data_IF_970550612261
#
_entry.id   IF_970550612261
#
_cell.length_a   1.000
_cell.length_b   1.000
_cell.length_c   1.000
_cell.angle_alpha   90.00
_cell.angle_beta   90.00
_cell.angle_gamma   90.00
#
_symmetry.space_group_name_H-M   'P 1'
#
loop_
_entity.id
_entity.type
_entity.pdbx_description
1 polymer ?
#
# COMPACT_ATOMS: atom_id res chain seq x y z
N UNK A 1 6.12 29.23 -9.60
CA UNK A 1 6.07 30.04 -8.13
C UNK A 1 7.52 30.71 -8.25
N UNK A 2 7.84 31.73 -7.42
CA UNK A 2 8.60 32.42 -7.38
C UNK A 2 9.21 32.52 -5.94
N UNK A 3 10.37 32.43 -5.70
CA UNK A 3 10.29 32.55 -3.60
C UNK A 3 11.48 34.36 -3.84
N UNK A 4 11.04 35.05 -3.10
CA UNK A 4 11.60 36.16 -3.10
C UNK A 4 12.77 36.67 -2.33
N UNK A 5 13.44 35.30 -1.39
CA UNK A 5 14.95 36.24 -0.88
C UNK A 5 15.92 35.49 -1.17
N UNK A 6 15.77 34.79 -2.14
CA UNK A 6 17.21 34.05 -3.14
C UNK A 6 17.58 34.13 -4.35
N UNK A 7 16.49 35.27 -4.71
CA UNK A 7 16.89 36.17 -6.35
C UNK A 7 17.12 34.70 -7.38
N UNK A 8 16.91 33.68 -7.21
CA UNK A 8 16.77 32.34 -7.87
C UNK A 8 15.64 32.33 -8.73
N UNK A 9 16.21 32.22 -10.24
CA UNK A 9 14.90 32.36 -11.02
C UNK A 9 15.35 30.62 -11.85
N UNK A 10 14.34 29.50 -11.81
CA UNK A 10 14.71 28.62 -12.66
C UNK A 10 13.79 28.58 -13.61
N UNK A 11 14.13 28.56 -14.95
CA UNK A 11 12.99 28.92 -16.13
C UNK A 11 12.62 27.19 -16.38
N UNK A 12 11.75 26.75 -16.49
CA UNK A 12 10.90 25.57 -16.91
C UNK A 12 10.31 25.84 -18.60
N UNK A 13 11.06 25.14 -19.66
CA UNK A 13 10.43 25.62 -20.99
C UNK A 13 9.56 24.09 -21.23
N UNK A 14 8.52 23.97 -21.04
CA UNK A 14 7.64 22.59 -21.45
C UNK A 14 7.12 23.02 -22.69
N UNK A 15 7.40 21.73 -23.56
CA UNK A 15 7.27 21.84 -25.17
C UNK A 15 6.07 20.30 -24.92
N UNK A 16 4.73 20.23 -25.04
CA UNK A 16 4.11 18.96 -25.47
C UNK A 16 3.93 18.67 -26.97
N UNK A 17 5.10 17.60 -26.86
CA UNK A 17 5.01 16.75 -28.18
C UNK A 17 3.79 15.18 -28.38
N UNK A 18 3.08 15.66 -28.98
CA UNK A 18 1.69 14.47 -29.15
C UNK A 18 2.57 13.05 -29.69
N UNK A 19 2.88 12.20 -28.47
CA UNK A 19 3.34 10.79 -28.71
C UNK A 19 3.12 10.09 -27.39
N UNK A 20 2.12 9.07 -27.86
CA UNK A 20 1.81 7.91 -26.51
C UNK A 20 2.90 6.74 -26.82
N UNK A 21 3.90 7.14 -25.47
CA UNK A 21 4.88 6.17 -24.73
C UNK A 21 4.91 6.66 -23.40
N UNK A 22 4.78 5.54 -22.98
CA UNK A 22 4.62 5.25 -21.72
C UNK A 22 6.16 5.98 -21.11
N UNK A 23 6.38 6.97 -20.45
CA UNK A 23 7.94 7.04 -20.31
C UNK A 23 8.32 6.45 -18.76
N UNK A 24 9.60 5.50 -18.98
CA UNK A 24 10.17 4.70 -17.76
C UNK A 24 10.40 5.88 -16.86
N UNK A 25 10.34 6.04 -15.61
CA UNK A 25 10.79 6.97 -14.44
C UNK A 25 11.85 7.26 -14.73
N UNK A 26 12.31 8.75 -14.92
CA UNK A 26 13.50 9.45 -14.92
C UNK A 26 14.27 9.18 -13.55
N UNK A 27 15.63 8.80 -13.69
CA UNK A 27 16.39 8.28 -12.62
C UNK A 27 17.37 10.16 -12.36
N UNK A 28 16.54 10.73 -11.39
CA UNK A 28 18.45 11.82 -11.18
C UNK A 28 19.43 10.94 -10.74
N UNK A 29 20.44 10.82 -11.26
CA UNK A 29 21.71 10.37 -10.68
C UNK A 29 22.31 11.88 -10.40
N UNK A 30 23.14 12.46 -9.12
CA UNK A 30 23.41 13.46 -8.72
C UNK A 30 25.04 12.37 -9.26
N UNK A 31 25.87 13.55 -9.81
CA UNK A 31 27.14 13.38 -10.02
C UNK A 31 27.94 14.40 -9.25
N UNK A 32 28.31 14.23 -7.45
CA UNK A 32 28.49 15.56 -6.73
C UNK A 32 27.99 14.96 -5.10
N UNK A 33 28.65 15.29 -4.37
CA UNK A 33 28.79 15.46 -2.94
C UNK A 33 28.19 16.38 -2.58
N UNK A 34 26.81 16.57 -2.08
CA UNK A 34 25.71 16.77 -1.27
C UNK A 34 26.27 16.59 0.47
N UNK A 35 27.01 17.60 0.51
CA UNK A 35 27.16 17.71 2.09
C UNK A 35 25.65 17.78 3.19
N UNK A 36 25.18 17.20 3.97
CA UNK A 36 23.99 17.36 4.14
C UNK A 36 24.63 18.32 5.68
N UNK A 37 24.51 19.78 5.58
CA UNK A 37 24.96 20.80 7.05
C UNK A 37 23.88 19.95 8.11
N UNK A 38 24.10 19.40 8.83
CA UNK A 38 23.48 19.22 10.04
C UNK A 38 24.22 19.13 11.73
N UNK A 39 24.70 20.42 11.95
CA UNK A 39 24.89 20.56 13.14
C UNK A 39 25.00 21.99 13.46
N UNK A 40 24.37 22.93 14.50
CA UNK A 40 25.05 24.01 14.79
C UNK A 40 24.59 24.20 16.32
N UNK A 41 25.65 24.34 17.10
CA UNK A 41 26.13 24.69 18.22
C UNK A 41 27.37 24.05 18.72
N UNK A 42 28.04 25.32 18.79
CA UNK A 42 28.57 26.29 19.89
C UNK A 42 30.16 26.39 18.85
N UNK A 43 30.44 28.21 19.62
CA UNK A 43 31.49 28.34 19.12
C UNK A 43 32.85 28.15 20.05
N UNK A 44 34.18 27.96 19.36
CA UNK A 44 34.91 28.04 20.60
C UNK A 44 36.31 27.87 19.76
N UNK A 45 37.14 29.47 19.90
CA UNK A 45 38.38 30.02 19.09
C UNK A 45 39.55 28.64 18.93
N UNK A 46 40.31 29.44 18.18
CA UNK A 46 41.73 29.01 18.01
C UNK A 46 42.33 27.85 17.23
N UNK A 47 43.03 28.36 16.26
CA UNK A 47 44.60 27.80 15.95
C UNK A 47 45.18 26.75 15.73
N UNK A 48 45.63 26.39 14.06
CA UNK A 48 47.29 25.77 14.04
C UNK A 48 47.12 24.35 13.32
N UNK A 49 47.14 24.61 12.08
CA UNK A 49 48.04 23.08 11.60
C UNK A 49 48.12 21.73 11.94
N UNK A 50 48.53 21.23 10.90
CA UNK A 50 48.63 20.01 10.59
C UNK A 50 47.51 18.31 10.09
N UNK A 51 48.18 17.99 9.08
CA UNK A 51 48.05 16.62 8.72
C UNK A 51 46.68 15.89 7.65
N UNK A 52 47.03 15.68 6.65
CA UNK A 52 45.77 15.14 5.93
C UNK A 52 45.88 13.52 6.31
N UNK A 53 44.69 12.96 7.23
CA UNK A 53 44.69 11.44 7.07
C UNK A 53 42.56 11.11 6.35
N UNK A 54 43.39 9.97 5.06
CA UNK A 54 42.82 9.27 4.12
C UNK A 54 41.55 8.91 5.31
N UNK A 55 40.02 9.24 5.25
CA UNK A 55 39.26 7.98 5.66
C UNK A 55 38.41 7.46 4.50
N UNK A 56 38.39 5.97 5.03
CA UNK A 56 37.99 5.20 3.87
C UNK A 56 36.58 5.05 3.52
N UNK A 57 35.56 4.54 2.79
CA UNK A 57 34.36 5.20 2.93
C UNK A 57 33.52 4.46 3.35
N UNK A 58 32.31 4.50 3.68
CA UNK A 58 31.21 4.75 4.90
C UNK A 58 30.67 3.27 4.03
N UNK A 59 30.41 2.13 4.58
CA UNK A 59 29.93 1.18 4.45
C UNK A 59 27.87 1.36 4.33
N UNK A 60 27.61 1.10 2.98
CA UNK A 60 26.15 1.40 2.15
C UNK A 60 24.89 0.70 3.51
N UNK A 61 24.47 1.81 3.97
CA UNK A 61 23.59 1.02 5.10
C UNK A 61 22.38 0.54 5.01
N UNK A 62 22.64 -0.56 5.09
CA UNK A 62 21.32 -1.70 4.10
C UNK A 62 20.07 -1.17 4.84
N UNK A 63 19.02 -1.14 4.16
CA UNK A 63 17.68 -1.26 4.61
C UNK A 63 17.26 -1.59 5.87
N UNK A 64 16.72 -1.08 7.11
CA UNK A 64 16.62 -1.36 8.19
C UNK A 64 15.57 -2.27 8.30
N UNK A 65 14.99 -4.10 8.47
CA UNK A 65 14.17 -4.62 8.15
C UNK A 65 13.51 -4.41 9.41
N UNK A 66 12.42 -3.76 9.11
CA UNK A 66 11.39 -3.38 10.67
C UNK A 66 11.41 -4.90 11.58
N UNK A 67 11.54 -4.27 12.70
CA UNK A 67 10.64 -5.33 13.70
C UNK A 67 9.55 -5.11 13.70
N UNK A 68 8.68 -6.78 13.97
CA UNK A 68 7.35 -6.21 13.88
C UNK A 68 7.05 -6.25 15.57
N UNK A 69 6.19 -4.73 15.84
CA UNK A 69 5.83 -4.35 16.82
C UNK A 69 4.20 -4.64 17.20
N UNK A 70 3.63 -5.98 16.85
CA UNK A 70 2.12 -6.32 16.95
C UNK A 70 1.83 -7.39 16.94
N UNK A 71 1.08 -7.99 16.97
CA UNK A 71 -0.10 -9.22 16.43
C UNK A 71 0.01 -9.34 14.94
N UNK A 72 -0.01 -10.46 14.82
CA UNK A 72 0.61 -10.68 13.47
C UNK A 72 -0.68 -10.39 12.50
N UNK A 73 -2.08 -10.25 12.71
CA UNK A 73 -3.35 -10.15 11.92
C UNK A 73 -2.94 -7.94 11.76
N UNK A 74 -2.21 -7.48 12.68
CA UNK A 74 -2.31 -6.03 12.52
C UNK A 74 -1.27 -5.58 11.93
N UNK A 75 -0.34 -6.45 11.96
CA UNK A 75 0.35 -6.05 10.65
C UNK A 75 0.44 -6.43 9.77
N UNK A 76 0.10 -7.64 9.12
CA UNK A 76 0.03 -8.22 7.80
C UNK A 76 -1.48 -7.11 7.07
N UNK A 77 -2.48 -6.16 8.41
CA UNK A 77 -2.96 -5.40 7.85
C UNK A 77 -2.44 -4.28 7.26
N UNK A 78 -1.56 -4.06 8.18
CA UNK A 78 -0.90 -2.58 7.77
C UNK A 78 -0.33 -2.55 6.28
N UNK A 79 0.75 -3.84 6.41
CA UNK A 79 1.32 -4.12 5.43
C UNK A 79 0.40 -4.11 4.24
N UNK A 80 -0.96 -4.79 3.69
CA UNK A 80 -1.62 -4.40 3.02
C UNK A 80 -2.02 -3.60 2.32
N UNK A 81 -2.65 -2.51 3.67
CA UNK A 81 -3.23 -1.03 3.44
C UNK A 81 -1.77 -0.52 2.74
N UNK A 82 -1.04 -0.36 3.33
CA UNK A 82 0.27 0.82 2.93
C UNK A 82 0.68 0.07 1.28
N UNK A 83 0.49 -1.70 1.09
CA UNK A 83 1.16 -1.47 -0.41
C UNK A 83 -0.20 -1.47 -1.46
N UNK A 84 -0.96 -1.50 -0.81
CA UNK A 84 -2.14 -0.95 -1.88
C UNK A 84 -2.38 0.15 -1.66
N UNK A 85 -1.86 1.46 -1.04
CA UNK A 85 -2.26 3.15 -1.39
C UNK A 85 -1.18 3.81 -0.59
N UNK A 86 -0.19 3.46 -0.55
CA UNK A 86 1.38 4.16 0.32
C UNK A 86 2.18 4.15 -1.07
N UNK A 87 2.87 5.46 -0.77
CA UNK A 87 3.52 5.67 -2.60
C UNK A 87 4.76 4.82 -1.82
N UNK A 88 5.12 3.97 -3.28
CA UNK A 88 6.55 3.05 -3.18
C UNK A 88 7.76 3.36 -2.42
N UNK A 89 7.98 4.35 -1.84
CA UNK A 89 9.09 4.74 -0.57
C UNK A 89 8.46 4.31 0.52
N UNK A 90 7.64 4.13 0.78
CA UNK A 90 7.37 4.54 2.22
C UNK A 90 6.76 2.63 2.31
N UNK A 91 6.48 1.91 1.61
CA UNK A 91 6.45 0.08 2.08
C UNK A 91 7.01 -0.28 2.50
N UNK A 92 7.22 -0.41 4.32
CA UNK A 92 8.22 -0.94 5.48
C UNK A 92 8.59 -1.88 4.67
N UNK A 93 9.32 -2.73 4.00
CA UNK A 93 10.21 -3.96 4.01
C UNK A 93 9.81 -4.79 5.34
N UNK A 94 8.80 -5.65 5.62
CA UNK A 94 8.61 -6.06 6.54
C UNK A 94 9.36 -8.09 6.25
N UNK A 95 10.23 -8.51 7.66
CA UNK A 95 10.97 -9.61 7.03
C UNK A 95 9.65 -10.78 7.12
N UNK A 96 9.66 -11.49 5.81
CA UNK A 96 8.49 -12.65 5.96
C UNK A 96 7.65 -12.66 5.36
N UNK A 97 7.18 -11.47 5.18
CA UNK A 97 5.50 -10.95 4.07
C UNK A 97 6.52 -11.38 2.93
N UNK A 98 5.52 -12.09 2.29
CA UNK A 98 5.50 -12.56 0.71
C UNK A 98 4.04 -12.50 0.32
N UNK A 99 3.88 -12.18 -1.33
CA UNK A 99 3.07 -12.21 -1.45
C UNK A 99 2.29 -13.71 -2.15
N UNK A 100 0.97 -13.40 -2.26
CA UNK A 100 0.17 -14.93 -2.51
C UNK A 100 -0.50 -15.29 -3.72
N UNK A 101 -0.31 -16.02 -4.49
CA UNK A 101 -1.13 -16.23 -5.65
C UNK A 101 -2.57 -16.65 -4.99
N UNK A 102 -3.62 -15.73 -5.69
CA UNK A 102 -5.05 -15.96 -5.12
C UNK A 102 -5.73 -16.98 -6.29
N UNK A 103 -6.22 -18.01 -5.27
CA UNK A 103 -6.70 -18.52 -6.13
C UNK A 103 -8.41 -18.71 -5.55
N UNK A 104 -8.57 -17.47 -5.43
CA UNK A 104 -10.60 -17.09 -5.55
C UNK A 104 -11.22 -16.73 -6.91
N UNK A 105 -12.63 -16.97 -6.77
CA UNK A 105 -13.33 -16.66 -7.59
C UNK A 105 -13.48 -15.39 -8.03
N UNK A 106 -13.53 -14.78 -9.88
CA UNK A 106 -13.00 -13.32 -9.38
C UNK A 106 -14.37 -12.29 -8.90
N UNK A 107 -15.30 -13.27 -8.53
CA UNK A 107 -16.31 -12.42 -7.51
C UNK A 107 -16.67 -12.90 -6.48
N UNK A 108 -17.08 -12.75 -5.50
CA UNK A 108 -17.53 -13.13 -3.90
C UNK A 108 -18.68 -12.72 -3.77
N UNK A 109 -19.79 -13.48 -4.16
CA UNK A 109 -21.34 -13.29 -4.33
C UNK A 109 -21.64 -13.45 -2.79
N UNK A 110 -21.28 -14.76 -1.67
CA UNK A 110 -21.82 -15.28 -1.22
C UNK A 110 -21.23 -14.57 0.34
N UNK A 111 -20.11 -14.07 0.14
CA UNK A 111 -19.16 -13.44 1.26
C UNK A 111 -19.71 -12.42 2.12
N UNK A 112 -20.80 -11.80 1.34
CA UNK A 112 -21.54 -10.40 2.29
C UNK A 112 -23.51 -11.10 2.31
N UNK A 113 -23.89 -11.63 3.19
CA UNK A 113 -25.27 -12.15 2.71
C UNK A 113 -26.37 -11.12 3.04
N UNK A 114 -26.04 -9.77 3.73
CA UNK A 114 -27.02 -8.87 3.82
C UNK A 114 -27.29 -7.76 2.62
N UNK A 115 -26.33 -7.78 1.59
CA UNK A 115 -26.45 -6.58 0.46
C UNK A 115 -25.32 -7.47 -0.80
N UNK A 116 -26.12 -7.18 -1.81
CA UNK A 116 -25.65 -7.34 -2.99
C UNK A 116 -24.44 -6.70 -3.08
N UNK A 117 -23.37 -7.00 -2.76
CA UNK A 117 -22.00 -5.94 -3.15
C UNK A 117 -21.36 -6.54 -4.22
N UNK A 118 -20.40 -6.36 -5.29
CA UNK A 118 -19.11 -6.81 -6.00
C UNK A 118 -18.34 -6.53 -5.09
N UNK A 119 -17.62 -8.13 -4.68
CA UNK A 119 -16.70 -8.17 -3.93
C UNK A 119 -15.45 -8.75 -5.15
N UNK A 120 -14.05 -8.35 -5.41
CA UNK A 120 -13.83 -8.92 -6.01
C UNK A 120 -12.26 -9.04 -5.57
N UNK A 121 -11.88 -10.15 -5.60
CA UNK A 121 -10.13 -10.07 -5.32
C UNK A 121 -8.70 -9.39 -5.55
N UNK A 122 -8.15 -8.58 -4.79
CA UNK A 122 -7.45 -7.92 -5.86
C UNK A 122 -5.91 -8.49 -5.02
N UNK A 123 -5.52 -8.83 -4.12
CA UNK A 123 -3.91 -9.18 -3.42
C UNK A 123 -4.39 -9.90 -2.28
N UNK A 124 -3.21 -10.79 -2.20
CA UNK A 124 -2.98 -11.90 -0.98
C UNK A 124 -1.19 -11.45 -0.42
N UNK A 125 -1.08 -11.30 0.63
CA UNK A 125 0.41 -11.71 1.41
C UNK A 125 -0.13 -12.57 2.53
N UNK A 126 1.16 -13.25 3.04
CA UNK A 126 1.29 -14.57 3.93
C UNK A 126 2.31 -14.00 4.93
N UNK A 127 2.39 -14.27 6.26
CA UNK A 127 3.34 -14.01 7.34
C UNK A 127 3.19 -15.53 8.08
N UNK A 128 3.97 -16.53 7.93
CA UNK A 128 3.84 -17.55 8.94
C UNK A 128 2.64 -18.34 8.01
N UNK A 129 1.47 -18.96 9.19
CA UNK A 129 0.12 -19.25 8.84
C UNK A 129 -1.02 -18.12 8.44
N UNK A 130 -0.50 -16.96 8.83
CA UNK A 130 -1.53 -16.57 8.70
C UNK A 130 -1.64 -15.27 7.02
N UNK A 131 -2.38 -15.25 6.76
CA UNK A 131 -2.58 -14.55 5.60
C UNK A 131 -3.69 -13.48 5.47
N UNK A 132 -3.55 -12.49 4.58
CA UNK A 132 -4.41 -11.51 4.76
C UNK A 132 -4.98 -11.48 2.93
N UNK A 133 -5.95 -11.29 2.97
CA UNK A 133 -6.57 -11.28 1.22
C UNK A 133 -6.83 -9.46 1.69
N UNK A 134 -6.57 -8.76 0.45
CA UNK A 134 -7.63 -7.70 0.12
C UNK A 134 -8.42 -7.54 -1.00
N UNK A 135 -9.80 -7.23 -0.91
CA UNK A 135 -10.26 -7.32 -1.88
C UNK A 135 -10.78 -5.88 -1.67
N UNK A 136 -11.71 -5.86 -3.00
CA UNK A 136 -12.77 -4.62 -4.16
C UNK A 136 -13.98 -4.59 -3.51
N UNK A 137 -14.15 -3.88 -2.56
CA UNK A 137 -15.96 -4.11 -2.49
C UNK A 137 -16.62 -2.93 -2.97
N UNK A 138 -17.23 -3.14 -3.86
CA UNK A 138 -18.84 -2.11 -4.34
C UNK A 138 -19.94 -2.02 -4.41
N UNK A 139 -20.55 -1.23 -4.20
CA UNK A 139 -21.81 -0.92 -4.08
C UNK A 139 -22.39 -0.87 -5.60
N UNK A 140 -22.95 -1.91 -5.99
CA UNK A 140 -23.89 -1.45 -7.17
C UNK A 140 -25.22 -1.26 -7.37
N UNK A 141 -25.42 -0.34 -6.28
CA UNK A 141 -27.01 0.36 -5.63
C UNK A 141 -27.27 1.87 -5.71
N UNK A 142 -27.97 2.09 -5.93
CA UNK A 142 -28.39 3.57 -6.23
C UNK A 142 -28.16 4.12 -4.76
N UNK A 143 -28.28 3.73 -3.58
CA UNK A 143 -27.97 3.70 -1.99
C UNK A 143 -26.90 3.74 -1.34
N UNK A 144 -26.93 4.57 -0.34
CA UNK A 144 -25.49 4.10 0.40
C UNK A 144 -25.81 3.15 1.44
N UNK A 145 -25.00 2.45 1.58
CA UNK A 145 -24.78 1.04 2.64
C UNK A 145 -24.02 1.09 3.65
N UNK A 146 -24.21 0.93 4.74
CA UNK A 146 -23.11 0.62 6.03
C UNK A 146 -22.05 -0.86 6.09
N UNK A 147 -21.72 -0.58 6.12
CA UNK A 147 -20.28 -1.73 5.89
C UNK A 147 -20.56 -2.48 7.51
N UNK A 148 -20.41 -3.81 7.76
CA UNK A 148 -20.41 -4.16 9.27
C UNK A 148 -19.81 -5.65 9.17
N UNK A 149 -18.69 -5.60 9.55
CA UNK A 149 -17.72 -7.05 9.46
C UNK A 149 -17.97 -8.02 10.25
N UNK A 150 -19.23 -7.91 11.02
CA UNK A 150 -19.55 -9.17 11.79
C UNK A 150 -20.73 -10.02 10.60
N UNK A 151 -21.11 -9.46 9.32
CA UNK A 151 -22.17 -9.76 8.94
C UNK A 151 -21.37 -10.61 7.63
N UNK A 152 -19.95 -10.62 7.46
CA UNK A 152 -19.26 -11.86 6.49
C UNK A 152 -19.56 -12.93 7.21
N UNK A 153 -19.82 -14.16 5.54
CA UNK A 153 -19.73 -15.16 5.95
C UNK A 153 -18.22 -15.66 5.44
N UNK A 154 -17.95 -16.50 6.47
CA UNK A 154 -16.68 -17.23 6.47
C UNK A 154 -16.00 -17.63 7.50
N UNK A 155 -14.33 -17.82 7.77
CA UNK A 155 -13.49 -18.37 8.74
C UNK A 155 -12.64 -17.42 8.27
N UNK A 156 -12.99 -15.69 9.26
CA UNK A 156 -12.04 -15.04 9.36
C UNK A 156 -11.36 -14.59 10.90
N UNK A 157 -10.07 -14.44 10.84
CA UNK A 157 -9.52 -14.07 12.50
C UNK A 157 -9.62 -12.78 12.78
N UNK A 158 -9.73 -11.77 11.42
CA UNK A 158 -10.18 -10.58 11.33
C UNK A 158 -10.64 -9.99 9.81
N UNK A 159 -11.36 -8.67 10.04
CA UNK A 159 -12.39 -8.42 9.37
C UNK A 159 -11.93 -6.80 9.03
N UNK A 160 -11.33 -5.90 8.17
CA UNK A 160 -11.64 -4.55 8.28
C UNK A 160 -11.81 -4.10 7.11
N UNK A 161 -13.07 -3.16 7.06
CA UNK A 161 -12.89 -2.28 5.85
C UNK A 161 -12.26 -0.93 6.36
N UNK A 162 -11.34 -0.23 4.64
CA UNK A 162 -11.30 0.97 4.89
C UNK A 162 -11.74 1.70 5.14
N UNK A 163 -13.36 1.96 4.18
CA UNK A 163 -13.81 2.83 4.69
C UNK A 163 -15.23 2.29 5.37
N UNK A 164 -15.86 2.51 6.27
CA UNK A 164 -17.24 1.99 7.21
C UNK A 164 -18.42 2.02 6.26
N UNK A 165 -18.42 2.23 4.60
CA UNK A 165 -19.80 2.93 4.10
C UNK A 165 -18.90 3.06 2.92
N UNK A 166 -20.27 2.99 2.12
CA UNK A 166 -20.38 2.84 0.40
C UNK A 166 -20.84 3.95 -0.02
N UNK A 167 -20.73 4.88 -0.60
CA UNK A 167 -21.94 5.96 -1.76
C UNK A 167 -22.62 4.61 -2.79
N UNK A 168 -23.31 5.81 -3.29
CA UNK A 168 -24.67 5.23 -4.47
C UNK A 168 -23.33 4.69 -5.62
N UNK A 169 -23.82 3.78 -6.40
CA UNK A 169 -22.98 3.34 -7.76
C UNK A 169 -23.24 4.36 -8.92
N UNK A 170 -21.94 4.79 -9.33
CA UNK A 170 -21.06 5.67 -9.84
C UNK A 170 -20.35 6.32 -9.53
N UNK A 171 -20.47 6.99 -8.08
CA UNK A 171 -20.06 8.08 -7.15
C UNK A 171 -18.63 7.44 -6.65
N UNK A 172 -17.59 7.87 -6.67
CA UNK A 172 -16.17 7.59 -5.90
C UNK A 172 -15.99 6.69 -4.46
N UNK A 173 -16.88 7.21 -4.24
CA UNK A 173 -17.57 6.28 -2.68
C UNK A 173 -18.13 5.20 -2.89
N UNK A 174 -18.45 4.44 -3.96
CA UNK A 174 -19.21 3.84 -4.09
C UNK A 174 -17.79 1.94 -4.03
N UNK A 175 -17.16 2.47 -4.36
CA UNK A 175 -16.05 1.50 -3.63
C UNK A 175 -14.89 1.61 -2.45
N UNK A 176 -14.73 0.21 -1.75
CA UNK A 176 -13.87 0.53 -0.63
C UNK A 176 -12.45 -0.94 -0.57
N UNK A 177 -11.68 -1.01 0.28
CA UNK A 177 -11.34 -2.06 0.12
C UNK A 177 -11.41 -2.59 1.63
N UNK A 178 -11.70 -3.97 1.75
CA UNK A 178 -12.10 -5.23 2.86
C UNK A 178 -10.34 -5.87 3.01
N UNK A 179 -9.94 -5.51 3.91
CA UNK A 179 -8.80 -6.78 4.43
C UNK A 179 -9.52 -7.79 4.86
N UNK A 180 -9.38 -9.17 5.20
CA UNK A 180 -9.22 -10.64 6.00
C UNK A 180 -8.50 -10.72 5.85
N UNK A 181 -7.79 -11.17 7.49
CA UNK A 181 -7.28 -12.08 7.74
C UNK A 181 -7.32 -13.31 8.22
N UNK A 182 -6.72 -14.37 8.03
CA UNK A 182 -7.09 -16.13 7.84
C UNK A 182 -6.23 -16.70 8.40
N UNK A 183 -6.33 -17.92 8.91
CA UNK A 183 -5.24 -19.24 8.69
C UNK A 183 -5.59 -19.87 8.25
N UNK A 184 -4.30 -20.49 7.70
CA UNK A 184 -4.42 -21.82 6.70
C UNK A 184 -4.89 -21.02 5.27
N UNK A 185 -5.25 -21.95 4.75
CA UNK A 185 -5.93 -21.73 3.37
C UNK A 185 -6.78 -21.09 3.20
N UNK A 186 -6.85 -19.98 1.13
CA UNK A 186 -7.96 -18.90 1.60
C UNK A 186 -9.29 -19.85 1.21
N UNK A 187 -9.46 -20.93 0.23
CA UNK A 187 -9.92 -21.80 -0.20
C UNK A 187 -11.00 -22.57 0.82
N UNK A 188 -10.44 -22.76 2.04
CA UNK A 188 -10.84 -23.07 3.42
C UNK A 188 -12.21 -22.13 3.87
N UNK A 189 -11.78 -21.37 4.03
CA UNK A 189 -11.90 -19.59 4.88
C UNK A 189 -13.15 -19.31 3.95
N UNK A 190 -12.99 -19.26 2.73
CA UNK A 190 -13.97 -18.35 1.96
C UNK A 190 -15.35 -19.09 1.65
N UNK A 191 -16.43 -18.72 2.32
CA UNK A 191 -17.60 -19.53 1.66
C UNK A 191 -18.11 -20.04 0.28
N UNK A 192 -18.62 -21.28 -0.17
CA UNK A 192 -19.18 -21.50 -1.77
C UNK A 192 -19.54 -21.00 -2.18
N UNK A 193 -19.38 -20.53 -3.64
CA UNK A 193 -20.01 -19.52 -4.40
C UNK A 193 -21.50 -20.36 -4.82
N UNK A 194 -22.75 -19.92 -4.91
CA UNK A 194 -23.42 -20.31 -5.12
C UNK A 194 -23.71 -20.69 -6.84
N UNK A 195 -23.85 -22.21 -7.04
CA UNK A 195 -24.33 -22.79 -8.33
C UNK A 195 -25.30 -22.18 -9.38
N UNK A 196 -25.50 -21.21 -9.48
CA UNK A 196 -26.47 -20.68 -10.52
C UNK A 196 -26.63 -21.32 -11.96
N UNK A 197 -27.38 -21.93 -11.52
CA UNK A 197 -27.87 -22.99 -12.85
C UNK A 197 -28.16 -21.95 -13.56
N UNK A 198 -27.71 -21.44 -15.17
CA UNK A 198 -28.77 -21.23 -16.26
C UNK A 198 -29.86 -22.16 -16.67
N UNK A 199 -30.77 -21.66 -16.34
CA UNK A 199 -32.09 -22.33 -16.76
C UNK A 199 -32.18 -21.39 -18.44
N UNK A 200 -31.98 -22.55 -19.57
CA UNK A 200 -32.03 -21.39 -20.82
C UNK A 200 -33.71 -21.86 -21.03
N UNK A 201 -34.15 -20.53 -21.47
CA UNK A 201 -35.40 -20.18 -21.67
C UNK A 201 -35.41 -19.77 -23.08
#
# INVERSE_FOLDING_TARGET
LKNVENGEMILLDVSAGDGKIVREPVQLVYQGTVSTASSAGQPDDSASGGTRQTREPDKAAKPKVAVLNGPVPVVLTRYAAQTLYAPLRTVEPVAGIHALPLRLPARLTALYPAAPLEMTPLAAWALGEYIVVALKVRNPRSQKIVLDPRILSGQFISATFQHRWLGEAGRPEDTTTLYLVIKGRPESAFPAEPVYRREAH
#
